data_IF_626459209112
#
_entry.id   IF_626459209112
#
_cell.length_a   1.000
_cell.length_b   1.000
_cell.length_c   1.000
_cell.angle_alpha   90.00
_cell.angle_beta   90.00
_cell.angle_gamma   90.00
#
_symmetry.space_group_name_H-M   'P 1'
#
loop_
_entity.id
_entity.type
_entity.pdbx_description
1 polymer ?
#
# COMPACT_ATOMS: atom_id res chain seq x y z
N UNK A 1 18.18 -25.82 -30.37
CA UNK A 1 18.02 -26.08 -29.30
C UNK A 1 17.60 -26.81 -28.25
N UNK A 2 18.62 -27.22 -27.47
CA UNK A 2 19.00 -27.79 -25.97
C UNK A 2 18.24 -27.72 -25.41
N UNK A 3 17.22 -28.90 -24.63
CA UNK A 3 16.07 -28.89 -23.72
C UNK A 3 16.44 -28.47 -22.36
N UNK A 4 17.79 -28.25 -22.23
CA UNK A 4 18.45 -27.35 -20.97
C UNK A 4 18.21 -25.95 -21.02
N UNK A 5 18.64 -25.52 -22.20
CA UNK A 5 18.33 -24.01 -22.84
C UNK A 5 16.87 -24.15 -22.71
N UNK A 6 16.31 -24.01 -23.06
CA UNK A 6 14.25 -23.71 -22.85
C UNK A 6 14.52 -24.12 -21.18
N UNK A 7 14.62 -24.63 -20.01
CA UNK A 7 14.50 -24.76 -19.13
C UNK A 7 14.89 -23.52 -18.06
N UNK A 8 16.61 -23.56 -18.42
CA UNK A 8 16.82 -22.23 -18.17
C UNK A 8 16.16 -21.21 -18.30
N UNK A 9 15.79 -20.83 -19.65
CA UNK A 9 15.37 -19.92 -19.74
C UNK A 9 13.75 -19.58 -18.98
N UNK A 10 12.73 -20.83 -19.21
CA UNK A 10 11.63 -20.32 -18.17
C UNK A 10 12.10 -20.52 -16.91
N UNK A 11 13.05 -20.84 -16.28
CA UNK A 11 13.37 -20.63 -14.83
C UNK A 11 13.76 -18.92 -14.70
N UNK A 12 14.49 -18.57 -15.50
CA UNK A 12 14.71 -16.62 -15.80
C UNK A 12 13.43 -16.35 -15.53
N UNK A 13 12.80 -16.76 -16.37
CA UNK A 13 11.20 -16.06 -16.56
C UNK A 13 10.86 -15.52 -15.52
N UNK A 14 10.51 -16.91 -14.75
CA UNK A 14 9.71 -16.76 -13.69
C UNK A 14 10.26 -16.33 -12.43
N UNK A 15 11.69 -16.40 -12.77
CA UNK A 15 11.99 -15.46 -11.33
C UNK A 15 12.19 -14.03 -11.34
N UNK A 16 11.97 -13.58 -12.72
CA UNK A 16 12.14 -12.13 -13.30
C UNK A 16 10.70 -11.97 -13.31
N UNK A 17 9.62 -12.29 -13.05
CA UNK A 17 8.03 -12.03 -12.73
C UNK A 17 8.21 -11.98 -11.51
N UNK A 18 8.81 -13.02 -10.66
CA UNK A 18 8.50 -13.12 -9.29
C UNK A 18 9.33 -11.59 -8.88
N UNK A 19 10.34 -11.29 -9.07
CA UNK A 19 10.77 -9.68 -8.85
C UNK A 19 9.87 -8.76 -9.18
N UNK A 20 9.23 -8.67 -10.24
CA UNK A 20 8.41 -7.59 -10.57
C UNK A 20 6.91 -7.75 -9.45
N UNK A 21 6.20 -9.02 -9.48
CA UNK A 21 5.30 -9.55 -8.16
C UNK A 21 5.91 -9.00 -7.05
N UNK A 22 7.07 -9.05 -6.78
CA UNK A 22 7.54 -8.89 -5.24
C UNK A 22 7.81 -7.14 -4.97
N UNK A 23 8.35 -6.76 -6.14
CA UNK A 23 8.38 -5.11 -5.90
C UNK A 23 6.98 -4.48 -5.76
N UNK A 24 6.05 -4.88 -6.72
CA UNK A 24 4.53 -4.38 -6.62
C UNK A 24 4.26 -4.37 -5.33
N UNK A 25 4.37 -5.81 -4.95
CA UNK A 25 3.58 -6.15 -3.57
C UNK A 25 3.88 -5.22 -2.49
N UNK A 26 5.67 -4.73 -2.40
CA UNK A 26 6.10 -4.16 -1.07
C UNK A 26 5.74 -2.58 -1.39
N UNK A 27 5.64 -2.16 -2.71
CA UNK A 27 5.21 -0.63 -2.75
C UNK A 27 3.67 -0.68 -2.80
N UNK A 28 2.97 -1.64 -2.72
CA UNK A 28 1.45 -1.51 -2.77
C UNK A 28 0.97 -1.52 -1.31
N UNK A 29 2.06 -2.17 -0.34
CA UNK A 29 1.73 -2.94 1.27
C UNK A 29 2.52 -1.70 1.22
N UNK A 30 3.41 -0.99 1.55
CA UNK A 30 3.63 0.65 1.41
C UNK A 30 2.84 1.63 1.64
N UNK A 31 2.36 2.05 0.51
CA UNK A 31 1.40 2.53 0.00
C UNK A 31 0.31 2.49 0.88
N UNK A 32 -0.79 1.22 0.77
CA UNK A 32 -1.69 0.95 1.18
C UNK A 32 -1.99 1.01 3.03
N UNK A 33 -0.68 1.09 3.58
CA UNK A 33 -0.29 0.67 4.88
C UNK A 33 -0.61 2.32 5.73
N UNK A 34 -1.04 3.12 5.35
CA UNK A 34 -1.53 4.47 5.52
C UNK A 34 -2.69 4.73 6.07
N UNK A 35 -3.34 3.99 5.94
CA UNK A 35 -4.98 4.74 6.77
C UNK A 35 -4.48 5.33 7.81
N UNK A 36 -3.74 5.32 8.47
CA UNK A 36 -3.71 5.34 10.04
C UNK A 36 -3.69 7.01 10.21
N UNK A 37 -3.17 7.75 9.09
CA UNK A 37 -3.38 9.41 8.75
C UNK A 37 -4.95 9.34 8.65
N UNK A 38 -5.72 8.97 8.25
CA UNK A 38 -6.72 9.11 7.70
C UNK A 38 -7.60 9.52 9.06
N UNK A 39 -7.56 8.08 9.76
CA UNK A 39 -8.29 8.13 10.96
C UNK A 39 -8.20 9.07 11.98
N UNK A 40 -6.83 9.52 11.99
CA UNK A 40 -6.35 10.50 13.25
C UNK A 40 -7.05 11.58 12.67
N UNK A 41 -6.57 11.76 11.58
CA UNK A 41 -7.30 13.31 10.87
C UNK A 41 -9.05 13.67 10.80
N UNK A 42 -9.70 12.07 10.81
CA UNK A 42 -11.09 12.10 11.46
C UNK A 42 -11.23 12.60 12.13
N UNK A 43 -10.59 11.98 13.63
CA UNK A 43 -11.08 12.17 14.61
C UNK A 43 -10.35 13.37 15.54
N UNK A 44 -9.59 13.87 14.64
CA UNK A 44 -9.69 15.48 14.79
C UNK A 44 -10.25 16.48 14.35
N UNK A 45 -11.16 16.52 13.02
CA UNK A 45 -12.10 17.35 12.49
C UNK A 45 -13.30 16.90 13.35
N UNK A 46 -13.53 16.18 13.87
CA UNK A 46 -14.74 15.85 14.65
C UNK A 46 -14.87 16.21 15.92
N UNK A 47 -13.62 16.22 16.74
CA UNK A 47 -13.41 17.02 18.08
C UNK A 47 -13.35 18.55 17.77
N UNK A 48 -12.79 18.97 16.27
CA UNK A 48 -12.82 20.39 16.05
C UNK A 48 -14.11 20.83 15.78
N UNK A 49 -15.10 19.97 15.44
CA UNK A 49 -16.47 20.41 15.34
C UNK A 49 -17.79 20.58 16.38
N UNK A 50 -17.06 19.57 17.48
CA UNK A 50 -17.41 19.37 18.53
C UNK A 50 -17.71 20.92 19.76
N UNK A 51 -16.19 21.22 19.46
CA UNK A 51 -15.73 22.28 20.28
C UNK A 51 -16.12 23.53 19.78
N UNK A 52 -16.13 23.59 17.79
CA UNK A 52 -16.86 24.98 17.52
C UNK A 52 -18.64 25.04 17.99
N UNK A 53 -18.95 23.68 17.96
CA UNK A 53 -20.59 23.86 18.42
C UNK A 53 -20.83 24.05 20.12
N UNK A 54 -19.98 23.68 20.55
CA UNK A 54 -19.97 24.24 21.77
C UNK A 54 -19.74 25.71 22.39
N UNK A 55 -18.78 25.96 21.72
CA UNK A 55 -18.42 27.95 21.42
C UNK A 55 -19.55 28.48 20.62
N UNK A 56 -20.24 27.97 19.91
CA UNK A 56 -21.56 29.02 19.07
C UNK A 56 -22.47 28.55 19.98
N UNK A 57 -22.75 27.96 21.09
CA UNK A 57 -24.08 27.82 22.05
C UNK A 57 -24.03 28.39 23.40
N UNK A 58 -22.86 29.00 23.33
CA UNK A 58 -22.68 29.90 24.61
C UNK A 58 -23.01 31.37 24.32
#
# INVERSE_FOLDING_TARGET
MNFGDLLFQLIIFILLLGIVFAVYFVIRSIVIKNPTNSKVLEQKLDRIIELLEKENKE
#
